data_IF_915928060600
#
_entry.id   IF_915928060600
#
_cell.length_a   1.000
_cell.length_b   1.000
_cell.length_c   1.000
_cell.angle_alpha   90.00
_cell.angle_beta   90.00
_cell.angle_gamma   90.00
#
_symmetry.space_group_name_H-M   'P 1'
#
loop_
_entity.id
_entity.type
_entity.pdbx_description
1 polymer ?
#
# COMPACT_ATOMS: atom_id res chain seq x y z
N UNK A 1 2.15 -6.40 17.44
CA UNK A 1 1.82 -6.84 16.29
C UNK A 1 3.04 -6.75 15.00
N UNK A 2 3.59 -7.61 14.23
CA UNK A 2 4.59 -6.91 13.53
C UNK A 2 4.32 -6.08 11.96
N UNK A 3 5.18 -5.60 11.54
CA UNK A 3 4.36 -5.03 9.81
C UNK A 3 4.48 -5.42 9.13
N UNK A 4 4.77 -6.94 8.90
CA UNK A 4 4.56 -8.03 8.18
C UNK A 4 3.00 -8.56 8.24
N UNK A 5 2.55 -8.35 9.28
CA UNK A 5 0.82 -8.82 9.49
C UNK A 5 -0.08 -8.09 9.60
N UNK A 6 0.60 -6.55 9.36
CA UNK A 6 -0.57 -5.68 8.81
C UNK A 6 -0.36 -5.45 7.61
N UNK A 7 0.38 -5.64 6.62
CA UNK A 7 0.81 -5.46 5.09
C UNK A 7 -0.32 -6.78 4.69
N UNK A 8 -0.16 -8.04 5.43
CA UNK A 8 -0.84 -9.18 5.14
C UNK A 8 -2.27 -9.07 5.05
N UNK A 9 -2.59 -7.97 6.16
CA UNK A 9 -4.20 -8.30 6.49
C UNK A 9 -4.74 -7.18 5.44
N UNK A 10 -4.00 -5.98 4.76
CA UNK A 10 -4.23 -5.18 3.94
C UNK A 10 -4.74 -6.04 2.20
N UNK A 11 -4.01 -6.97 2.20
CA UNK A 11 -4.12 -8.06 0.83
C UNK A 11 -4.11 -7.61 -0.50
N UNK A 12 -3.23 -6.15 -0.28
CA UNK A 12 -2.99 -5.66 -1.63
C UNK A 12 -1.60 -6.03 -1.98
N UNK A 13 -0.56 -6.59 -0.98
CA UNK A 13 0.86 -7.18 -1.19
C UNK A 13 0.89 -8.30 -1.31
N UNK A 14 1.03 -9.58 -1.95
CA UNK A 14 1.39 -10.78 -2.57
C UNK A 14 2.44 -10.67 -0.80
N UNK A 15 1.94 -12.10 -0.61
CA UNK A 15 3.50 -12.00 0.59
C UNK A 15 4.83 -12.52 0.26
N UNK A 16 4.98 -12.51 -1.02
CA UNK A 16 6.24 -12.47 -1.56
C UNK A 16 6.90 -11.26 -1.97
N UNK A 17 5.68 -10.11 -2.41
CA UNK A 17 6.42 -8.96 -1.69
C UNK A 17 6.35 -8.23 -0.34
N UNK A 18 5.96 -8.63 0.62
CA UNK A 18 6.14 -8.37 1.68
C UNK A 18 7.30 -9.34 2.53
N UNK A 19 7.40 -10.40 2.29
CA UNK A 19 9.11 -10.71 2.39
C UNK A 19 9.97 -10.29 1.94
N UNK A 20 9.98 -9.46 0.50
CA UNK A 20 10.58 -8.77 -0.17
C UNK A 20 10.80 -7.20 0.59
N UNK A 21 9.96 -6.60 0.65
CA UNK A 21 9.97 -5.12 1.78
C UNK A 21 10.59 -5.33 2.83
N UNK A 22 10.56 -6.16 3.76
CA UNK A 22 10.90 -6.57 4.95
C UNK A 22 12.49 -6.95 5.12
N UNK A 23 12.73 -7.84 3.82
CA UNK A 23 13.69 -7.86 4.05
C UNK A 23 14.89 -6.63 3.35
N UNK A 24 14.63 -6.00 2.70
CA UNK A 24 15.29 -5.16 2.20
C UNK A 24 14.40 -4.21 1.45
N UNK A 25 15.26 -3.08 2.56
CA UNK A 25 14.50 -1.80 2.76
C UNK A 25 14.18 -0.95 1.39
N UNK A 26 15.93 -1.22 0.40
CA UNK A 26 16.22 -0.23 -0.61
C UNK A 26 14.77 -0.45 -1.90
N UNK A 27 14.00 -1.40 -1.60
CA UNK A 27 12.92 -1.53 -2.63
C UNK A 27 11.74 -1.06 -1.92
N UNK A 28 11.31 -0.89 -0.96
CA UNK A 28 10.59 -0.05 -0.39
C UNK A 28 9.76 1.40 -1.49
N UNK A 29 10.55 2.13 -1.88
CA UNK A 29 10.13 3.29 -2.48
C UNK A 29 9.00 2.63 -3.56
N UNK A 30 9.66 1.51 -4.61
CA UNK A 30 9.23 1.44 -5.86
C UNK A 30 7.68 0.32 -5.44
N UNK A 31 8.03 -0.26 -4.19
CA UNK A 31 6.58 -0.83 -3.90
C UNK A 31 5.43 0.40 -3.25
N UNK A 32 6.01 1.95 -2.96
CA UNK A 32 5.38 2.99 -2.35
C UNK A 32 4.85 3.34 -3.93
N UNK A 33 5.21 3.31 -4.60
CA UNK A 33 5.28 3.99 -6.03
C UNK A 33 4.12 2.65 -7.20
N UNK A 34 4.46 1.32 -6.71
CA UNK A 34 3.26 0.60 -7.47
C UNK A 34 2.22 0.49 -6.45
N UNK A 35 1.53 1.11 -5.38
CA UNK A 35 0.91 1.65 -4.02
C UNK A 35 -0.09 2.44 -5.07
N UNK A 36 1.11 3.28 -5.07
CA UNK A 36 0.30 4.78 -5.69
C UNK A 36 -0.26 4.72 -7.26
N UNK A 37 0.54 3.82 -8.22
CA UNK A 37 -0.20 3.54 -9.01
C UNK A 37 -1.95 2.34 -9.09
N UNK A 38 -1.56 1.85 -8.12
CA UNK A 38 -3.25 0.75 -8.03
C UNK A 38 -4.15 1.71 -6.96
N UNK A 39 -3.74 3.11 -6.31
CA UNK A 39 -4.74 3.79 -5.78
C UNK A 39 -5.14 4.26 -6.92
N UNK A 40 -4.33 4.82 -7.97
CA UNK A 40 -5.06 5.80 -8.62
C UNK A 40 -5.73 5.27 -10.06
N UNK A 41 -5.20 3.97 -10.20
CA UNK A 41 -6.21 2.64 -10.96
C UNK A 41 -7.99 2.55 -10.31
N UNK A 42 -7.93 2.06 -9.20
CA UNK A 42 -8.79 2.24 -8.55
C UNK A 42 -9.74 3.89 -8.72
N UNK A 43 -9.06 4.63 -8.36
CA UNK A 43 -9.81 5.74 -8.04
C UNK A 43 -10.35 6.03 -9.52
N UNK A 44 -10.04 5.75 -10.16
CA UNK A 44 -10.30 6.37 -11.91
C UNK A 44 -11.48 5.21 -12.02
N UNK A 45 -11.49 3.87 -11.53
CA UNK A 45 -12.61 3.26 -12.09
C UNK A 45 -13.90 3.82 -11.17
N UNK A 46 -13.14 3.74 -9.92
CA UNK A 46 -14.38 4.32 -8.58
C UNK A 46 -15.46 5.76 -9.55
N UNK A 47 -14.58 6.60 -10.24
CA UNK A 47 -15.39 7.55 -10.74
C UNK A 47 -16.25 7.20 -11.91
N UNK A 48 -15.63 6.19 -12.05
CA UNK A 48 -16.62 5.47 -13.81
C UNK A 48 -17.98 5.15 -13.53
N UNK A 49 -17.52 4.19 -12.19
CA UNK A 49 -19.05 3.56 -11.83
C UNK A 49 -19.87 4.47 -10.34
N UNK A 50 -19.22 5.65 -10.65
CA UNK A 50 -20.43 6.01 -9.47
C UNK A 50 -21.46 6.60 -9.64
N UNK A 51 -22.02 6.53 -10.62
CA UNK A 51 -23.18 7.08 -11.45
C UNK A 51 -23.86 5.87 -12.01
N UNK A 52 -23.35 4.20 -12.33
CA UNK A 52 -23.66 3.29 -13.17
C UNK A 52 -23.50 2.03 -11.94
N UNK A 53 -22.89 2.28 -11.31
CA UNK A 53 -22.90 0.86 -10.54
C UNK A 53 -22.34 1.41 -8.75
N UNK A 54 -23.02 1.47 -7.73
CA UNK A 54 -23.18 1.85 -6.61
C UNK A 54 -22.16 0.83 -5.05
N UNK A 55 -21.89 -0.50 -6.10
CA UNK A 55 -21.75 -1.67 -5.45
C UNK A 55 -20.16 -1.74 -5.78
N UNK A 56 -19.85 -1.24 -6.90
CA UNK A 56 -18.47 -1.63 -7.82
C UNK A 56 -17.76 -0.40 -7.76
N UNK A 57 -18.82 0.74 -7.72
CA UNK A 57 -17.86 2.23 -7.37
C UNK A 57 -17.12 1.91 -5.50
N UNK A 58 -18.16 1.01 -4.41
CA UNK A 58 -17.49 1.41 -3.29
C UNK A 58 -16.90 0.33 -3.14
N UNK A 59 -16.58 -0.94 -4.07
CA UNK A 59 -15.52 -1.73 -4.23
C UNK A 59 -13.93 -1.26 -4.20
N UNK A 60 -14.34 -0.13 -5.79
CA UNK A 60 -13.09 0.43 -6.29
C UNK A 60 -12.89 1.34 -5.18
N UNK A 61 -13.36 2.23 -4.47
CA UNK A 61 -13.20 2.76 -2.86
C UNK A 61 -12.27 1.71 -2.01
N UNK A 62 -13.04 0.80 -1.85
CA UNK A 62 -12.03 0.16 -0.71
C UNK A 62 -10.66 -0.32 -1.23
N UNK A 63 -10.49 -0.40 -2.02
CA UNK A 63 -9.14 -1.29 -2.74
C UNK A 63 -8.19 0.33 -2.92
N UNK A 64 -9.02 0.86 -3.12
CA UNK A 64 -7.63 2.30 -3.44
C UNK A 64 -7.68 2.84 -1.72
N UNK A 65 -8.63 2.71 -0.98
CA UNK A 65 -7.81 2.99 0.46
C UNK A 65 -7.34 1.81 1.12
N UNK A 66 -7.62 0.58 0.57
CA UNK A 66 -6.56 -0.42 0.92
C UNK A 66 -5.13 0.00 0.23
N UNK A 67 -4.71 0.44 -0.52
CA UNK A 67 -3.23 0.62 -1.60
C UNK A 67 -2.89 1.57 -0.32
N UNK A 68 -3.35 3.05 -0.19
CA UNK A 68 -2.81 4.31 0.51
C UNK A 68 -2.89 3.92 1.65
N UNK A 69 -3.23 2.71 1.93
CA UNK A 69 -2.67 2.60 3.57
C UNK A 69 -1.47 1.81 3.83
N UNK A 70 -1.20 0.80 2.46
CA UNK A 70 0.14 0.24 2.43
C UNK A 70 0.84 0.82 1.98
N UNK A 71 0.56 1.86 1.69
CA UNK A 71 2.42 2.83 1.15
C UNK A 71 2.31 4.00 2.38
N UNK A 72 1.11 4.11 3.57
CA UNK A 72 1.56 4.79 4.34
C UNK A 72 2.44 3.80 5.32
N UNK A 73 1.76 2.33 5.76
CA UNK A 73 2.94 1.28 6.31
C UNK A 73 4.18 1.55 5.71
N UNK A 74 4.59 1.49 4.21
CA UNK A 74 5.90 0.99 3.50
C UNK A 74 6.39 2.56 4.17
N UNK A 75 6.19 3.45 4.06
CA UNK A 75 6.18 4.97 3.87
C UNK A 75 6.93 5.09 5.56
N UNK A 76 6.19 4.35 6.60
CA UNK A 76 6.24 4.64 8.06
C UNK A 76 7.79 3.71 8.22
N UNK A 77 7.93 2.52 7.54
CA UNK A 77 9.75 1.54 7.34
C UNK A 77 10.51 2.51 7.35
N UNK A 78 10.35 3.34 6.24
CA UNK A 78 11.60 4.05 5.14
C UNK A 78 11.98 4.84 6.53
N UNK A 79 10.84 5.60 7.15
CA UNK A 79 11.36 7.05 8.41
C UNK A 79 11.89 6.63 9.86
N UNK A 80 11.28 5.29 9.53
CA UNK A 80 11.90 4.18 10.81
C UNK A 80 13.46 4.25 10.71
N UNK A 81 13.77 3.25 9.56
CA UNK A 81 15.21 3.11 9.47
C UNK A 81 16.37 4.42 8.78
N UNK A 82 15.66 5.38 8.34
CA UNK A 82 16.01 6.47 8.34
C UNK A 82 16.78 7.33 9.81
N UNK A 83 15.80 7.35 10.66
CA UNK A 83 15.39 7.57 12.10
C UNK A 83 17.01 7.17 12.98
N UNK A 84 16.78 5.39 12.76
CA UNK A 84 17.85 4.91 13.54
C UNK A 84 18.90 5.09 13.01
N UNK A 85 19.63 5.10 11.81
CA UNK A 85 20.61 5.08 11.17
C UNK A 85 21.15 6.70 11.44
N UNK A 86 20.53 7.76 12.07
CA UNK A 86 21.03 8.97 12.72
C UNK A 86 21.30 9.33 14.29
N UNK A 87 21.24 8.06 14.88
CA UNK A 87 21.35 7.97 15.72
C UNK A 87 22.42 7.13 16.49
N UNK A 88 23.11 6.29 15.22
CA UNK A 88 23.91 5.59 15.66
C UNK A 88 25.43 6.08 15.13
#
# INVERSE_FOLDING_TARGET
>A
MGVSDELERLVTLSRRHIEQVCADETQIPEFIELCREKFDEHLVDYEENLDEDDVEAQHHWQEAVAWRETAAILTTMVSRTAAHRRSA
#
